data_IF_647038703391
#
_entry.id   IF_647038703391
#
_cell.length_a   1.000
_cell.length_b   1.000
_cell.length_c   1.000
_cell.angle_alpha   90.00
_cell.angle_beta   90.00
_cell.angle_gamma   90.00
#
_symmetry.space_group_name_H-M   'P 1'
#
loop_
_entity.id
_entity.type
_entity.pdbx_description
1 polymer ?
#
# COMPACT_ATOMS: atom_id res chain seq x y z
N UNK A 1 -6.15 -5.38 -9.59
CA UNK A 1 -5.34 -3.75 -9.13
C UNK A 1 -5.55 -2.94 -10.88
N UNK A 2 -5.67 -1.43 -10.54
CA UNK A 2 -5.88 -0.70 -11.34
C UNK A 2 -4.71 0.16 -11.00
N UNK A 3 -3.87 0.78 -12.22
CA UNK A 3 -2.87 1.93 -12.04
C UNK A 3 -3.23 3.00 -11.28
N UNK A 4 -2.59 3.13 -9.80
CA UNK A 4 -3.47 4.41 -9.17
C UNK A 4 -2.12 5.20 -9.05
N UNK A 5 -1.09 5.44 -9.76
CA UNK A 5 0.10 6.15 -9.50
C UNK A 5 0.03 7.55 -10.22
N UNK A 6 -1.50 8.00 -10.44
CA UNK A 6 -1.89 9.56 -10.61
C UNK A 6 -2.35 10.01 -9.94
N UNK A 7 -3.04 9.16 -9.14
CA UNK A 7 -4.39 9.60 -7.93
C UNK A 7 -3.48 10.15 -6.59
N UNK A 8 -4.36 11.04 -6.15
CA UNK A 8 -4.00 11.88 -5.33
C UNK A 8 -4.43 11.49 -4.11
N UNK A 9 -4.05 11.70 -2.80
CA UNK A 9 -4.98 10.90 -1.74
C UNK A 9 -5.86 12.40 -1.14
N UNK A 10 -6.85 12.30 -1.13
CA UNK A 10 -8.28 13.40 -0.68
C UNK A 10 -7.35 13.56 0.48
N UNK A 11 -7.13 15.49 0.81
CA UNK A 11 -7.12 15.59 2.45
C UNK A 11 -8.09 16.48 2.20
N UNK A 12 -8.78 17.15 3.30
CA UNK A 12 -9.57 18.01 3.42
C UNK A 12 -8.72 19.35 3.35
N UNK A 13 -8.98 20.04 2.50
CA UNK A 13 -8.76 21.49 2.63
C UNK A 13 -8.61 22.33 3.44
N UNK A 14 -9.08 21.88 4.31
CA UNK A 14 -9.27 22.70 5.87
C UNK A 14 -9.15 21.76 7.27
N UNK A 15 -8.33 21.43 7.04
CA UNK A 15 -7.80 20.95 8.21
C UNK A 15 -7.68 21.93 9.22
N UNK A 16 -8.76 22.07 10.25
CA UNK A 16 -8.44 23.44 11.07
C UNK A 16 -8.36 22.92 12.21
N UNK A 17 -6.44 23.20 12.51
CA UNK A 17 -5.87 22.95 13.53
C UNK A 17 -5.64 21.47 14.38
N UNK A 18 -4.68 21.73 15.08
CA UNK A 18 -3.81 20.20 15.75
C UNK A 18 -4.21 19.20 16.20
N UNK A 19 -3.51 18.08 16.07
CA UNK A 19 -2.29 17.92 16.40
C UNK A 19 -1.47 17.33 14.60
N UNK A 20 -0.16 17.28 14.80
CA UNK A 20 0.50 16.97 13.33
C UNK A 20 0.27 17.18 12.16
N UNK A 21 0.29 17.99 10.90
CA UNK A 21 -0.44 17.82 9.25
C UNK A 21 0.28 16.82 9.27
N UNK A 22 -0.95 16.06 8.61
CA UNK A 22 -0.47 14.77 7.67
C UNK A 22 0.80 15.34 6.90
N UNK A 23 1.88 14.36 6.92
CA UNK A 23 3.24 14.88 6.07
C UNK A 23 2.40 14.72 4.03
N UNK A 24 3.32 15.67 3.60
CA UNK A 24 3.04 15.92 2.20
C UNK A 24 3.19 14.78 1.47
N UNK A 25 2.63 14.28 0.30
CA UNK A 25 2.91 12.77 -0.22
C UNK A 25 4.10 13.09 -1.03
N UNK A 26 4.45 11.65 -1.12
CA UNK A 26 5.71 12.15 -1.98
C UNK A 26 5.74 11.84 -3.79
N UNK A 27 6.27 12.13 -4.27
CA UNK A 27 5.96 12.03 -6.40
C UNK A 27 6.14 10.46 -6.16
N UNK A 28 4.78 10.38 -7.36
CA UNK A 28 4.58 8.97 -7.87
C UNK A 28 2.97 8.65 -7.78
N UNK A 29 2.52 9.35 -6.48
CA UNK A 29 0.81 8.27 -5.96
C UNK A 29 0.97 6.94 -5.52
N UNK A 30 -0.17 6.86 -4.89
CA UNK A 30 -0.18 5.42 -4.72
C UNK A 30 0.39 4.66 -5.31
N UNK A 31 0.66 3.18 -4.84
CA UNK A 31 0.83 1.87 -5.34
C UNK A 31 -0.75 1.41 -5.29
N UNK A 32 -1.44 1.10 -3.90
CA UNK A 32 -2.09 0.44 -3.68
C UNK A 32 -3.05 1.41 -3.13
N UNK A 33 -4.28 1.37 -3.03
CA UNK A 33 -5.72 1.80 -2.32
C UNK A 33 -6.48 0.45 -2.27
N UNK A 34 -6.80 0.31 -0.61
CA UNK A 34 -7.31 -0.20 -0.18
C UNK A 34 -8.42 -0.04 0.93
N UNK A 35 -9.14 -0.83 1.23
CA UNK A 35 -10.61 -0.31 2.27
C UNK A 35 -9.97 -1.50 3.31
N UNK A 36 -9.95 -1.19 4.61
CA UNK A 36 -9.82 -1.88 5.75
C UNK A 36 -11.05 -2.00 6.38
N UNK A 37 -11.38 -3.50 6.90
CA UNK A 37 -12.23 -3.76 7.49
C UNK A 37 -11.99 -4.20 8.61
N UNK A 38 -12.61 -3.84 9.75
CA UNK A 38 -11.76 -4.07 10.89
C UNK A 38 -11.60 -3.60 12.10
N UNK A 39 -10.75 -3.75 13.51
CA UNK A 39 -11.32 -3.53 14.94
C UNK A 39 -10.34 -2.21 15.29
N UNK A 40 -10.43 -1.63 16.29
CA UNK A 40 -9.17 -1.33 17.09
C UNK A 40 -9.47 -1.57 17.88
N UNK A 41 -8.60 -1.83 18.87
CA UNK A 41 -7.90 -2.48 20.43
C UNK A 41 -7.41 -1.71 21.47
N UNK A 42 -7.96 -1.68 22.42
CA UNK A 42 -7.99 -0.88 23.95
C UNK A 42 -8.14 -1.05 25.02
N UNK A 43 -7.02 -1.29 25.86
CA UNK A 43 -7.42 -1.55 27.09
C UNK A 43 -7.39 -0.61 28.44
N UNK A 44 -7.95 -0.37 29.32
CA UNK A 44 -8.83 0.38 30.21
C UNK A 44 -7.17 0.44 31.42
N UNK A 45 -7.02 1.63 31.11
CA UNK A 45 -5.85 2.59 31.76
C UNK A 45 -6.53 2.63 33.40
N UNK A 46 -5.24 2.48 34.64
CA UNK A 46 -5.83 2.81 35.36
C UNK A 46 -6.51 4.20 36.25
N UNK A 47 -6.00 5.31 34.98
CA UNK A 47 -6.35 6.36 34.91
C UNK A 47 -8.39 6.47 34.76
N UNK A 48 -8.87 5.65 34.32
CA UNK A 48 -10.32 5.31 33.80
C UNK A 48 -10.31 5.78 32.63
N UNK A 49 -9.31 5.68 31.82
CA UNK A 49 -9.56 6.05 30.57
C UNK A 49 -8.60 5.02 29.61
N UNK A 50 -9.15 4.63 28.10
CA UNK A 50 -8.84 3.65 26.89
C UNK A 50 -7.41 4.12 26.74
N UNK A 51 -6.38 3.64 26.42
CA UNK A 51 -5.31 3.29 25.87
C UNK A 51 -5.35 2.33 24.71
N UNK A 52 -4.79 3.16 23.73
CA UNK A 52 -4.71 1.32 22.05
C UNK A 52 -3.76 0.65 22.35
N UNK A 53 -4.48 -0.43 22.31
CA UNK A 53 -3.21 -2.12 22.36
C UNK A 53 -3.22 -2.18 20.73
N UNK A 54 -3.23 -1.51 19.49
CA UNK A 54 -3.14 -1.81 18.17
C UNK A 54 -4.58 -1.61 17.39
N UNK A 55 -4.21 -2.31 16.24
CA UNK A 55 -5.56 -2.28 15.54
C UNK A 55 -5.01 -4.00 14.74
N UNK A 56 -6.48 -4.12 14.08
CA UNK A 56 -6.34 -5.89 13.47
C UNK A 56 -7.37 -5.45 12.28
N UNK A 57 -7.17 -5.42 10.71
CA UNK A 57 -7.87 -5.51 9.52
C UNK A 57 -7.73 -6.27 9.03
N UNK A 58 -8.37 -6.96 7.60
CA UNK A 58 -8.19 -7.10 6.61
C UNK A 58 -8.53 -5.99 5.38
N UNK A 59 -7.30 -5.81 4.44
CA UNK A 59 -7.45 -5.07 3.10
C UNK A 59 -7.99 -5.64 1.97
N UNK A 60 -9.05 -4.39 1.72
CA UNK A 60 -9.63 -5.28 -0.23
C UNK A 60 -8.74 -4.27 -0.87
N UNK A 61 -8.54 -4.79 -2.10
CA UNK A 61 -7.95 -3.84 -3.38
C UNK A 61 -9.51 -2.81 -3.74
N UNK A 62 -8.90 -1.63 -3.66
CA UNK A 62 -10.28 -0.61 -4.25
C UNK A 62 -9.50 0.03 -5.62
N UNK A 63 -8.59 -0.22 -5.84
CA UNK A 63 -7.89 0.66 -6.53
C UNK A 63 -8.54 1.07 -8.06
N UNK A 64 -9.56 0.17 -8.52
CA UNK A 64 -10.22 0.36 -9.87
C UNK A 64 -11.53 1.18 -9.64
N UNK A 65 -11.59 1.70 -8.28
CA UNK A 65 -13.30 2.92 -8.30
C UNK A 65 -12.41 4.44 -8.13
N UNK A 66 -13.36 5.53 -8.14
CA UNK A 66 -12.73 6.71 -8.40
C UNK A 66 -12.50 7.33 -6.86
N UNK A 67 -12.01 8.18 -6.68
CA UNK A 67 -11.74 8.55 -5.38
C UNK A 67 -13.54 8.98 -4.53
N UNK A 68 -14.57 10.04 -5.15
CA UNK A 68 -15.62 9.95 -4.61
C UNK A 68 -16.16 8.85 -4.49
N UNK A 69 -15.92 7.55 -5.03
CA UNK A 69 -16.00 6.44 -4.27
C UNK A 69 -15.75 5.62 -3.62
N UNK A 70 -14.75 6.23 -3.07
CA UNK A 70 -14.21 5.78 -1.61
C UNK A 70 -14.69 6.26 -0.63
N UNK A 71 -15.06 7.39 -0.45
CA UNK A 71 -15.81 8.11 0.44
C UNK A 71 -17.24 7.41 0.86
N UNK A 72 -18.28 6.68 -0.59
CA UNK A 72 -19.34 5.85 -0.09
C UNK A 72 -18.93 4.61 0.25
N UNK A 73 -17.97 4.26 -0.36
CA UNK A 73 -17.52 2.83 0.17
C UNK A 73 -17.18 2.66 1.17
N UNK A 74 -16.43 3.46 2.12
CA UNK A 74 -16.33 3.28 3.21
C UNK A 74 -17.60 3.54 4.30
N UNK A 75 -18.51 4.26 3.96
CA UNK A 75 -19.41 4.55 4.86
C UNK A 75 -20.57 3.12 4.54
N UNK A 76 -20.47 2.46 3.22
CA UNK A 76 -21.61 1.45 3.35
C UNK A 76 -20.81 0.11 3.65
N UNK A 77 -19.64 -0.16 3.55
CA UNK A 77 -18.21 -1.39 4.27
C UNK A 77 -18.84 -0.67 6.13
N UNK A 78 -19.07 0.45 6.91
CA UNK A 78 -18.68 0.69 7.75
C UNK A 78 -20.47 0.12 8.31
N UNK A 79 -21.08 0.73 7.80
CA UNK A 79 -22.49 0.28 8.16
C UNK A 79 -22.51 -1.30 7.94
N UNK A 80 -22.29 -2.17 7.30
CA UNK A 80 -22.51 -3.17 6.88
C UNK A 80 -21.50 -4.08 8.54
N UNK A 81 -20.60 -3.68 8.07
CA UNK A 81 -19.56 -4.17 9.74
C UNK A 81 -20.29 -3.73 10.45
N UNK A 82 -20.88 -2.35 11.16
CA UNK A 82 -21.38 -2.64 12.60
C UNK A 82 -22.31 -3.11 12.84
N UNK A 83 -23.36 -3.59 11.57
CA UNK A 83 -24.55 -4.06 12.11
C UNK A 83 -24.16 -5.78 11.72
N UNK A 84 -22.82 -6.17 11.51
CA UNK A 84 -22.61 -7.61 11.38
C UNK A 84 -22.54 -8.21 13.21
N UNK A 85 -23.40 -9.24 13.26
CA UNK A 85 -23.97 -9.57 14.50
C UNK A 85 -22.26 -10.26 15.24
N UNK A 86 -22.30 -9.71 16.27
CA UNK A 86 -20.80 -10.46 17.85
C UNK A 86 -20.00 -12.25 17.15
N UNK A 87 -21.01 -13.10 16.44
CA UNK A 87 -20.68 -13.96 15.86
C UNK A 87 -19.67 -13.67 14.63
N UNK A 88 -19.80 -12.69 13.72
CA UNK A 88 -18.64 -12.68 12.21
C UNK A 88 -17.58 -11.42 13.28
N UNK A 89 -16.28 -11.97 13.58
CA UNK A 89 -15.20 -11.33 13.91
C UNK A 89 -14.33 -10.91 13.07
N UNK A 90 -13.43 -10.28 13.48
CA UNK A 90 -12.70 -9.65 12.23
C UNK A 90 -11.61 -11.11 11.68
N UNK A 91 -11.35 -12.04 12.58
CA UNK A 91 -10.76 -13.28 12.18
C UNK A 91 -11.43 -13.68 10.70
N UNK A 92 -12.79 -14.10 11.05
CA UNK A 92 -13.82 -14.28 10.20
C UNK A 92 -13.44 -13.84 8.96
N UNK A 93 -13.38 -12.47 8.95
CA UNK A 93 -13.39 -12.08 7.87
C UNK A 93 -12.36 -11.77 7.42
N UNK A 94 -10.74 -12.61 7.67
CA UNK A 94 -9.80 -12.71 7.16
C UNK A 94 -9.82 -14.36 6.76
N UNK A 95 -10.38 -15.31 7.62
CA UNK A 95 -10.42 -16.71 7.40
C UNK A 95 -11.39 -16.55 5.84
N UNK A 96 -12.53 -16.25 6.33
CA UNK A 96 -13.69 -16.62 5.32
C UNK A 96 -13.30 -16.09 3.44
N UNK A 97 -12.63 -14.79 3.73
CA UNK A 97 -12.36 -13.46 2.68
C UNK A 97 -11.62 -14.31 1.68
N UNK A 98 -10.48 -15.11 2.38
CA UNK A 98 -8.85 -16.10 1.78
C UNK A 98 -9.34 -16.66 0.35
N UNK A 99 -10.44 -16.75 0.34
CA UNK A 99 -10.69 -17.55 -1.22
C UNK A 99 -11.18 -16.65 -2.20
N UNK A 100 -10.84 -15.16 -2.09
CA UNK A 100 -10.74 -14.50 -3.20
C UNK A 100 -9.46 -13.69 -3.34
N UNK A 101 -8.71 -14.39 -2.75
CA UNK A 101 -7.30 -14.07 -3.12
C UNK A 101 -6.58 -14.39 -4.02
N UNK A 102 -5.84 -14.03 -5.10
CA UNK A 102 -5.06 -12.91 -4.67
C UNK A 102 -6.14 -11.50 -5.51
N UNK A 103 -7.26 -11.90 -5.79
CA UNK A 103 -8.19 -11.19 -6.61
C UNK A 103 -8.12 -9.63 -6.17
N UNK A 104 -8.91 -10.28 -4.83
CA UNK A 104 -9.75 -8.75 -4.06
C UNK A 104 -8.80 -8.59 -2.76
N UNK A 105 -8.43 -9.39 -2.24
CA UNK A 105 -7.90 -9.38 -1.10
C UNK A 105 -6.40 -8.54 -0.90
N UNK A 106 -5.47 -7.85 -0.24
CA UNK A 106 -4.15 -6.99 -0.55
C UNK A 106 -3.58 -7.64 0.71
N UNK A 107 -3.90 -7.64 1.78
CA UNK A 107 -3.18 -8.35 3.00
C UNK A 107 -3.70 -8.14 4.42
N UNK A 108 -3.02 -8.15 5.14
CA UNK A 108 -3.67 -7.38 7.05
C UNK A 108 -2.81 -6.48 7.03
N UNK A 109 -3.93 -5.66 8.09
CA UNK A 109 -2.95 -4.92 8.84
C UNK A 109 -3.03 -5.26 10.39
N UNK A 110 -1.80 -5.25 11.22
CA UNK A 110 -2.05 -5.34 12.82
C UNK A 110 -0.89 -4.74 13.13
N UNK A 111 -0.38 -4.67 14.49
CA UNK A 111 0.46 -3.79 15.25
C UNK A 111 1.09 -5.26 16.21
N UNK A 112 2.62 -5.03 15.73
CA UNK A 112 3.54 -5.52 16.22
C UNK A 112 4.30 -5.38 17.39
N UNK A 113 5.27 -5.67 18.02
CA UNK A 113 6.05 -5.15 19.01
C UNK A 113 6.82 -4.39 18.16
N UNK A 114 7.49 -3.07 18.70
CA UNK A 114 8.53 -2.26 17.65
C UNK A 114 9.61 -2.78 17.13
N UNK A 115 10.08 -3.87 16.18
CA UNK A 115 11.27 -4.25 16.38
C UNK A 115 12.39 -3.35 16.02
N UNK A 116 12.34 -1.98 15.88
CA UNK A 116 14.16 -1.26 16.44
C UNK A 116 13.89 -0.62 18.06
N UNK A 117 12.78 -0.94 18.82
CA UNK A 117 13.11 -0.40 19.82
C UNK A 117 13.02 -1.60 20.91
N UNK A 118 12.88 -2.85 20.20
CA UNK A 118 12.00 -4.01 21.22
C UNK A 118 10.24 -3.48 22.38
N UNK A 119 10.00 -2.08 22.44
CA UNK A 119 9.09 -2.24 23.16
C UNK A 119 8.02 -0.94 22.65
N UNK A 120 7.17 -0.77 23.08
CA UNK A 120 6.17 -0.09 22.36
C UNK A 120 5.84 -1.28 21.12
N UNK A 121 4.69 -0.66 20.21
CA UNK A 121 4.14 -1.21 19.06
C UNK A 121 4.23 0.22 18.01
N UNK A 122 4.22 -0.97 17.04
CA UNK A 122 4.29 -0.05 15.48
C UNK A 122 2.98 -1.35 14.69
N UNK A 123 2.77 0.01 14.25
CA UNK A 123 1.66 -0.87 12.88
C UNK A 123 1.91 -1.54 11.59
N UNK A 124 1.84 -2.67 11.14
CA UNK A 124 2.18 -3.48 10.40
C UNK A 124 1.37 -3.17 9.09
N UNK A 125 1.64 -3.68 7.69
CA UNK A 125 0.67 -4.14 6.32
C UNK A 125 1.79 -4.61 6.06
N UNK A 126 1.00 -6.21 6.02
CA UNK A 126 1.90 -7.11 5.54
C UNK A 126 1.03 -7.89 4.07
N UNK A 127 1.13 -7.81 3.41
CA UNK A 127 0.87 -8.31 1.79
C UNK A 127 1.50 -9.73 1.48
N UNK A 128 2.24 -10.32 2.29
CA UNK A 128 3.48 -11.44 2.08
C UNK A 128 2.22 -12.44 2.05
N UNK A 129 1.85 -12.92 2.62
CA UNK A 129 0.21 -13.84 2.27
C UNK A 129 -0.83 -13.96 1.88
N UNK A 130 -0.85 -12.64 0.64
CA UNK A 130 -1.84 -12.22 -0.15
C UNK A 130 -1.83 -11.46 -1.83
N UNK A 131 -1.92 -10.36 -1.90
CA UNK A 131 -1.90 -9.77 -3.21
C UNK A 131 -0.48 -9.93 -3.65
N UNK A 132 0.61 -10.09 -3.12
CA UNK A 132 1.76 -9.93 -2.73
C UNK A 132 2.53 -11.83 -2.59
N UNK A 133 1.85 -12.49 -2.62
CA UNK A 133 1.91 -14.00 -2.24
C UNK A 133 3.42 -13.79 -3.13
N UNK A 134 4.88 -14.85 -2.16
CA UNK A 134 6.08 -15.19 -2.35
C UNK A 134 6.95 -13.75 -2.56
N UNK A 135 6.21 -12.71 -2.36
CA UNK A 135 7.43 -11.56 -1.73
C UNK A 135 7.69 -11.43 -0.76
N UNK A 136 8.58 -11.81 -0.06
CA UNK A 136 9.06 -12.08 1.79
C UNK A 136 9.35 -10.06 2.30
N UNK A 137 9.15 -9.27 1.40
CA UNK A 137 9.73 -8.02 1.43
C UNK A 137 8.62 -7.29 1.41
N UNK A 138 7.24 -8.20 0.79
CA UNK A 138 6.13 -7.61 0.46
C UNK A 138 5.11 -6.68 1.76
N UNK A 139 5.50 -6.35 2.86
CA UNK A 139 5.21 -5.50 4.42
C UNK A 139 5.89 -4.09 4.51
N UNK A 140 5.42 -3.31 5.39
CA UNK A 140 5.87 -2.26 5.30
C UNK A 140 5.26 -2.61 7.30
N UNK A 141 6.35 -1.78 8.19
CA UNK A 141 6.65 -1.66 9.56
C UNK A 141 6.66 0.60 9.44
N UNK A 142 5.23 0.77 9.87
CA UNK A 142 5.13 2.10 9.69
C UNK A 142 5.52 3.05 11.06
N UNK A 143 6.21 4.04 10.89
CA UNK A 143 6.28 5.21 12.04
C UNK A 143 4.94 6.25 11.80
N UNK A 144 4.14 6.90 12.90
CA UNK A 144 3.34 8.02 12.61
C UNK A 144 4.68 9.07 12.65
N UNK A 145 4.05 9.95 11.42
CA UNK A 145 4.45 11.07 11.13
C UNK A 145 3.44 12.45 11.41
N UNK A 146 2.22 11.77 10.89
CA UNK A 146 1.38 13.05 10.99
C UNK A 146 -0.13 12.31 11.59
N UNK A 147 -1.08 13.56 12.48
CA UNK A 147 -2.45 12.87 12.54
C UNK A 147 -3.07 14.01 12.52
N UNK A 148 -4.48 14.07 11.85
CA UNK A 148 -5.27 15.37 12.26
C UNK A 148 -6.45 14.77 12.39
N UNK A 149 -7.68 14.83 13.32
CA UNK A 149 -8.91 14.59 13.87
C UNK A 149 -9.48 14.01 12.36
N UNK A 150 -10.38 13.18 12.33
CA UNK A 150 -11.48 12.63 11.49
C UNK A 150 -12.08 14.12 10.94
N UNK A 151 -12.24 14.37 9.32
CA UNK A 151 -13.11 15.58 9.41
C UNK A 151 -14.35 15.51 9.53
N UNK A 152 -14.92 14.27 9.52
CA UNK A 152 -16.31 13.92 9.82
C UNK A 152 -16.71 13.51 11.00
N UNK A 153 -17.42 13.57 12.04
CA UNK A 153 -17.59 12.99 13.60
C UNK A 153 -16.20 12.58 14.49
N UNK A 154 -14.89 13.50 14.26
CA UNK A 154 -14.17 12.76 15.19
C UNK A 154 -14.44 12.19 16.69
N UNK A 155 -15.37 12.22 17.17
CA UNK A 155 -15.76 11.42 17.98
C UNK A 155 -15.65 10.38 18.09
N UNK A 156 -16.37 10.02 17.06
CA UNK A 156 -16.68 8.68 16.91
C UNK A 156 -15.97 7.96 15.92
N UNK A 157 -14.70 8.67 15.10
CA UNK A 157 -14.07 8.15 13.98
C UNK A 157 -12.63 8.33 14.41
N UNK A 158 -11.90 7.49 14.52
CA UNK A 158 -10.23 8.01 14.28
C UNK A 158 -9.91 8.15 13.49
N UNK A 159 -8.62 9.48 14.36
CA UNK A 159 -7.41 9.52 13.21
C UNK A 159 -7.24 9.55 11.92
N UNK A 160 -7.06 10.24 10.77
CA UNK A 160 -6.53 10.33 9.49
C UNK A 160 -4.90 10.11 10.28
N UNK A 161 -4.41 9.59 9.62
CA UNK A 161 -2.60 9.17 9.98
C UNK A 161 -2.06 9.33 8.55
N UNK A 162 -0.71 9.78 8.57
CA UNK A 162 0.41 9.60 7.94
C UNK A 162 1.48 8.81 8.69
N UNK A 163 2.03 7.93 8.20
CA UNK A 163 3.31 7.08 8.13
C UNK A 163 4.46 6.98 7.56
N UNK A 164 5.74 6.78 7.86
CA UNK A 164 6.37 6.68 6.83
C UNK A 164 7.06 5.55 7.26
N UNK A 165 7.72 4.62 6.30
CA UNK A 165 8.04 2.92 6.15
C UNK A 165 9.29 3.20 7.18
N UNK A 166 9.51 2.04 7.99
CA UNK A 166 10.19 1.91 8.92
C UNK A 166 11.47 0.70 8.31
N UNK A 167 11.00 -0.37 7.92
CA UNK A 167 10.72 -1.85 7.42
C UNK A 167 10.18 -2.24 6.26
N UNK A 168 10.90 -3.01 5.89
CA UNK A 168 10.09 -4.09 4.51
C UNK A 168 9.74 -2.93 3.26
N UNK A 169 9.51 -3.52 2.14
CA UNK A 169 9.56 -3.20 0.62
C UNK A 169 8.20 -2.28 0.34
N UNK A 170 6.87 -2.84 0.91
CA UNK A 170 5.78 -2.44 0.06
C UNK A 170 5.51 -1.50 0.10
N UNK A 171 5.83 -0.28 0.86
CA UNK A 171 5.28 1.11 0.32
C UNK A 171 6.71 1.82 1.35
N UNK A 172 6.83 3.13 1.12
CA UNK A 172 7.47 4.09 1.81
C UNK A 172 6.80 5.10 2.81
N UNK A 173 5.44 5.25 2.37
CA UNK A 173 4.90 5.91 3.07
C UNK A 173 3.50 5.27 2.71
N UNK A 174 2.52 5.62 4.30
CA UNK A 174 1.20 4.78 4.35
C UNK A 174 0.27 6.25 5.30
N UNK A 175 -1.10 6.20 3.85
CA UNK A 175 -2.15 7.22 4.89
C UNK A 175 -3.06 6.44 5.21
N UNK A 176 -3.51 6.75 6.16
CA UNK A 176 -4.71 5.84 6.62
C UNK A 176 -5.83 7.77 6.22
N UNK A 177 -7.13 7.47 5.77
CA UNK A 177 -7.86 8.41 5.11
C UNK A 177 -9.41 7.86 5.15
N UNK A 178 -10.86 8.60 5.38
CA UNK A 178 -11.97 7.94 5.23
C UNK A 178 -12.22 7.00 6.67
N UNK A 179 -11.85 7.51 7.60
CA UNK A 179 -12.40 6.43 8.72
C UNK A 179 -13.90 6.76 9.10
N UNK A 180 -14.27 5.71 9.52
CA UNK A 180 -15.64 5.55 10.29
C UNK A 180 -15.54 4.64 11.53
N UNK A 181 -15.81 4.85 12.54
CA UNK A 181 -15.81 4.29 14.00
C UNK A 181 -14.28 4.35 14.42
N UNK A 182 -14.30 3.40 15.66
CA UNK A 182 -12.77 2.98 15.84
C UNK A 182 -12.40 3.54 17.22
N UNK A 183 -13.48 4.52 17.46
CA UNK A 183 -12.88 5.57 19.11
C UNK A 183 -13.58 4.97 20.30
N UNK A 184 -12.87 4.96 21.10
CA UNK A 184 -13.54 4.22 22.15
C UNK A 184 -14.74 5.17 23.15
N UNK A 185 -15.39 4.45 24.11
CA UNK A 185 -15.89 5.21 24.77
C UNK A 185 -15.14 6.48 25.59
N UNK A 186 -15.59 7.73 26.10
CA UNK A 186 -14.61 8.20 26.59
C UNK A 186 -13.98 8.01 27.95
N UNK A 187 -14.73 7.35 28.59
CA UNK A 187 -14.51 6.49 30.16
C UNK A 187 -14.33 5.04 29.93
N UNK A 188 -13.88 4.50 31.30
CA UNK A 188 -13.62 3.16 31.32
C UNK A 188 -13.71 2.94 32.92
N UNK A 189 -14.15 2.03 33.51
CA UNK A 189 -13.82 1.37 34.71
C UNK A 189 -11.96 0.97 34.60
N UNK A 190 -11.26 1.15 35.98
CA UNK A 190 -9.64 0.60 35.50
C UNK A 190 -10.30 -1.11 35.98
N UNK A 191 -9.79 -1.94 35.35
CA UNK A 191 -9.80 -3.29 35.45
C UNK A 191 -10.86 -4.33 34.94
N UNK A 192 -11.51 -3.18 33.77
CA UNK A 192 -13.04 -3.65 32.98
C UNK A 192 -11.91 -4.39 31.81
N UNK A 193 -12.65 -5.08 31.22
CA UNK A 193 -11.92 -6.07 30.16
C UNK A 193 -11.68 -5.34 28.60
N UNK A 194 -10.71 -5.45 28.01
CA UNK A 194 -10.35 -4.99 26.81
C UNK A 194 -11.22 -5.00 26.15
N UNK A 195 -11.88 -4.02 25.30
CA UNK A 195 -12.42 -4.10 23.63
C UNK A 195 -12.21 -3.65 22.61
N UNK A 196 -12.54 -4.44 22.06
CA UNK A 196 -12.40 -4.38 20.56
C UNK A 196 -13.50 -3.07 19.59
N UNK A 197 -13.19 -2.39 18.82
CA UNK A 197 -14.13 -1.23 17.90
C UNK A 197 -14.27 -1.32 17.27
N UNK A 198 -14.80 -1.29 16.41
CA UNK A 198 -15.60 -1.80 14.70
C UNK A 198 -14.76 -0.48 14.37
N UNK A 199 -13.71 -0.38 12.97
CA UNK A 199 -13.83 0.27 12.35
C UNK A 199 -13.96 0.11 10.60
N UNK A 200 -13.93 1.13 9.75
CA UNK A 200 -12.96 1.11 8.22
C UNK A 200 -12.40 2.13 7.89
N UNK A 201 -11.71 2.20 7.06
CA UNK A 201 -10.97 3.35 6.62
C UNK A 201 -10.22 2.49 4.97
N UNK A 202 -9.90 4.15 4.15
CA UNK A 202 -9.40 4.19 3.21
C UNK A 202 -7.63 4.12 3.64
N UNK A 203 -6.75 3.53 2.53
CA UNK A 203 -5.30 2.96 3.01
C UNK A 203 -5.18 3.45 1.63
N UNK A 204 -4.09 4.67 1.71
CA UNK A 204 -3.23 5.08 0.48
C UNK A 204 -1.83 4.50 0.51
N UNK A 205 -0.93 3.70 0.06
CA UNK A 205 0.46 3.09 0.35
C UNK A 205 0.89 3.54 -1.10
N UNK A 206 1.87 4.48 -0.88
CA UNK A 206 2.83 5.36 -2.14
C UNK A 206 4.22 4.88 -1.54
N UNK A 207 4.97 4.57 -3.55
CA UNK A 207 6.21 3.97 -3.32
C UNK A 207 6.61 5.62 -4.24
N UNK A 208 7.89 5.60 -3.87
CA UNK A 208 8.35 6.61 -4.63
C UNK A 208 8.86 5.57 -6.38
N UNK A 209 8.50 6.43 -7.55
CA UNK A 209 8.75 5.99 -8.68
C UNK A 209 9.82 6.56 -8.94
N UNK A 210 11.10 6.10 -8.61
CA UNK A 210 12.39 6.60 -9.12
C UNK A 210 12.04 6.06 -10.70
N UNK A 211 11.78 6.71 -11.66
CA UNK A 211 11.75 6.77 -12.85
C UNK A 211 13.12 6.97 -12.45
N UNK A 212 14.21 5.77 -12.85
CA UNK A 212 15.40 6.02 -14.03
C UNK A 212 15.43 6.50 -15.22
N UNK A 213 15.28 7.64 -15.08
CA UNK A 213 15.55 8.45 -16.59
C UNK A 213 17.16 8.21 -16.51
N UNK A 214 17.40 6.89 -17.64
CA UNK A 214 18.73 5.99 -18.27
C UNK A 214 19.03 7.17 -18.76
N UNK A 215 19.67 8.19 -18.53
CA UNK A 215 20.56 9.16 -19.27
C UNK A 215 21.44 9.70 -18.00
N UNK A 216 22.56 8.65 -18.12
CA UNK A 216 24.24 9.21 -18.12
C UNK A 216 24.81 7.73 -18.28
N UNK A 217 25.93 7.87 -18.99
CA UNK A 217 27.62 6.82 -18.96
C UNK A 217 28.04 6.99 -17.77
N UNK A 218 28.32 5.39 -17.07
CA UNK A 218 29.40 5.53 -16.60
C UNK A 218 30.78 5.49 -16.97
N UNK A 219 31.80 6.11 -16.57
CA UNK A 219 32.78 6.55 -17.15
C UNK A 219 33.61 5.17 -17.36
N UNK A 220 34.46 5.12 -18.86
CA UNK A 220 34.74 3.33 -18.94
C UNK A 220 36.44 3.62 -18.39
N UNK A 221 36.99 2.66 -17.90
CA UNK A 221 37.75 2.30 -17.63
C UNK A 221 39.25 2.65 -18.96
N UNK A 222 40.11 3.40 -18.62
CA UNK A 222 41.16 3.83 -19.63
C UNK A 222 41.60 2.73 -20.14
N UNK A 223 42.09 2.33 -21.84
CA UNK A 223 42.42 1.52 -21.89
C UNK A 223 41.79 0.66 -23.21
N UNK A 224 41.32 0.68 -24.54
CA UNK A 224 41.34 0.67 -25.68
C UNK A 224 40.68 1.32 -26.60
N UNK A 225 41.00 2.62 -27.02
CA UNK A 225 40.56 3.65 -28.08
C UNK A 225 41.47 3.55 -29.06
N UNK A 226 41.30 2.80 -30.06
CA UNK A 226 41.94 2.82 -31.64
C UNK A 226 41.18 1.86 -32.55
N UNK A 227 40.76 0.39 -31.81
CA UNK A 227 40.53 -0.82 -32.76
C UNK A 227 38.74 -0.62 -33.36
N UNK A 228 38.03 0.24 -32.61
CA UNK A 228 36.24 -0.04 -33.65
C UNK A 228 35.67 1.21 -34.09
N UNK A 229 37.17 2.14 -34.79
CA UNK A 229 36.33 3.16 -35.42
C UNK A 229 36.55 3.46 -37.07
N UNK A 230 36.95 1.79 -37.01
CA UNK A 230 37.16 1.71 -38.52
C UNK A 230 35.98 0.95 -39.24
N UNK A 231 35.56 0.25 -38.72
CA UNK A 231 34.36 -0.96 -39.62
C UNK A 231 32.97 -0.48 -39.75
N UNK A 232 32.76 0.96 -38.73
CA UNK A 232 31.30 1.65 -38.85
C UNK A 232 31.38 2.57 -39.70
N UNK A 233 32.20 3.11 -40.18
CA UNK A 233 31.94 4.00 -41.00
C UNK A 233 31.78 3.25 -42.70
N UNK A 234 32.15 2.23 -43.09
CA UNK A 234 31.45 1.26 -43.93
C UNK A 234 30.27 0.99 -44.36
N UNK A 235 29.21 1.23 -42.97
CA UNK A 235 27.91 1.10 -42.98
C UNK A 235 27.20 1.88 -43.38
N UNK A 236 27.18 3.42 -42.82
CA UNK A 236 26.73 4.43 -43.44
C UNK A 236 26.41 5.04 -44.79
N UNK A 237 27.47 4.48 -46.06
CA UNK A 237 27.36 4.81 -46.97
C UNK A 237 26.87 3.76 -48.24
N UNK A 238 25.84 3.25 -48.12
CA UNK A 238 25.57 2.22 -49.11
C UNK A 238 24.19 3.30 -49.54
N UNK A 239 23.94 3.22 -50.84
CA UNK A 239 23.00 3.82 -51.26
C UNK A 239 21.48 3.53 -51.52
N UNK A 240 20.30 4.11 -51.41
CA UNK A 240 18.83 2.91 -51.44
C UNK A 240 18.77 2.65 -52.49
N UNK A 241 19.43 2.36 -53.71
CA UNK A 241 19.07 1.69 -54.90
C UNK A 241 19.58 0.53 -54.85
N UNK A 242 18.97 -0.56 -54.17
CA UNK A 242 19.16 -2.09 -54.23
C UNK A 242 18.15 -2.95 -53.76
N UNK A 243 16.91 -2.27 -54.02
CA UNK A 243 16.15 -3.48 -54.48
C UNK A 243 15.87 -4.03 -55.34
N UNK A 244 16.19 -5.03 -55.73
CA UNK A 244 15.21 -6.14 -57.05
C UNK A 244 16.08 -7.39 -56.70
N UNK A 245 16.16 -8.60 -57.05
CA UNK A 245 16.23 -9.97 -56.83
C UNK A 245 16.87 -10.66 -55.63
N UNK A 246 16.20 -11.45 -54.97
CA UNK A 246 15.68 -12.70 -55.99
C UNK A 246 14.85 -13.39 -54.52
N UNK A 247 13.48 -14.32 -54.87
CA UNK A 247 12.96 -14.81 -54.65
C UNK A 247 13.08 -16.24 -54.53
N UNK A 248 13.84 -17.11 -53.60
CA UNK A 248 13.14 -18.60 -53.71
C UNK A 248 12.98 -19.52 -52.43
N UNK A 249 11.64 -20.33 -52.38
CA UNK A 249 11.05 -20.95 -51.64
C UNK A 249 11.37 -22.71 -51.86
N UNK A 250 12.02 -23.36 -50.36
CA UNK A 250 11.49 -24.54 -50.21
C UNK A 250 11.94 -25.40 -49.03
N UNK A 251 11.55 -26.44 -48.72
CA UNK A 251 11.73 -27.47 -47.45
C UNK A 251 12.75 -28.18 -47.22
N UNK A 252 13.30 -28.97 -46.35
CA UNK A 252 13.50 -30.10 -45.80
C UNK A 252 14.46 -30.01 -44.57
N UNK A 253 13.69 -30.54 -43.13
CA UNK A 253 13.25 -31.51 -42.96
C UNK A 253 14.51 -32.32 -42.25
N UNK A 254 14.61 -32.87 -40.58
CA UNK A 254 14.82 -34.05 -39.82
C UNK A 254 16.16 -33.86 -39.05
N UNK A 255 15.87 -34.52 -37.68
CA UNK A 255 16.19 -35.18 -36.77
C UNK A 255 18.01 -35.18 -36.49
N UNK A 256 18.53 -34.48 -35.55
CA UNK A 256 19.24 -35.60 -34.64
C UNK A 256 18.64 -36.14 -33.41
N UNK A 257 18.42 -36.79 -33.02
CA UNK A 257 18.25 -37.75 -31.57
C UNK A 257 19.36 -38.37 -31.35
N UNK A 258 20.25 -38.34 -30.39
CA UNK A 258 21.22 -39.13 -29.50
C UNK A 258 21.87 -37.85 -28.84
#
# INVERSE_FOLDING_TARGET
MCDVSRDTVPFPSTAKSPPTPLFSQITGGPKFVGIGIGVQNYTCASAGTFSSTGAVAELFDISCLSEVTYEVLTDLTFAAWKDAPSSITVQKVIDELDIFHPAFVLGQHYFIVNPITGSGLSPKWDFTSASEAYHPDAFVVGAKTGDVPAPTAPQTNVDWLSLSATQGELAQQVFRVETRGGQPPSSCTPGSADISVKYTSTYCKHYLSIVLKKVSSQPHPQGSSAALSSRLRDFMNADPRSCLHSISVSALASRCRA
#
